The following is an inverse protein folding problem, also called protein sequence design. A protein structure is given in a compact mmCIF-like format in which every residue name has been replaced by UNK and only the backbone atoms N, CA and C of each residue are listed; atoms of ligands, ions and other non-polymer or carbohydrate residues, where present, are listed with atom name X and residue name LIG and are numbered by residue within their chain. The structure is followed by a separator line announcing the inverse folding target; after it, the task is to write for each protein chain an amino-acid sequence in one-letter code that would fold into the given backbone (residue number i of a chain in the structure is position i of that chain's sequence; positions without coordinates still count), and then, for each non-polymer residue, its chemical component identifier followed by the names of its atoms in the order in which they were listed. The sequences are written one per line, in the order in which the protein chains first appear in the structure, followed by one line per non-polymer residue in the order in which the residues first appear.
data_IF_402931388680
#
_entry.id   IF_402931388680
#
_cell.length_a   1.000
_cell.length_b   1.000
_cell.length_c   1.000
_cell.angle_alpha   90.00
_cell.angle_beta   90.00
_cell.angle_gamma   90.00
#
_symmetry.space_group_name_H-M   'P 1'
#
loop_
_entity.id
_entity.type
_entity.pdbx_description
1 polymer ?
#
# COMPACT_ATOMS: atom_id res chain seq x y z
N UNK A 1 -4.44 25.06 20.28
CA UNK A 1 -4.88 24.82 18.81
C UNK A 1 -4.09 23.86 17.89
N UNK A 2 -4.64 22.83 17.46
CA UNK A 2 -4.12 22.12 16.41
C UNK A 2 -3.64 22.45 15.52
N UNK A 3 -2.31 21.65 15.07
CA UNK A 3 -0.92 22.49 13.76
C UNK A 3 -1.28 21.16 12.84
N UNK A 4 -1.24 21.75 11.31
CA UNK A 4 -1.06 21.02 10.00
C UNK A 4 0.00 19.86 10.85
N UNK A 5 0.85 19.53 11.29
CA UNK A 5 1.70 18.02 11.74
C UNK A 5 0.68 17.30 12.20
N UNK A 6 0.15 18.09 13.38
CA UNK A 6 -1.25 16.74 14.28
C UNK A 6 -2.20 16.66 13.36
N UNK A 7 -2.95 17.42 12.30
CA UNK A 7 -3.61 16.78 11.74
C UNK A 7 -3.08 15.74 10.72
N UNK A 8 -2.42 16.00 10.02
CA UNK A 8 -1.02 15.07 9.27
C UNK A 8 -1.06 13.60 9.84
N UNK A 9 -0.67 13.34 11.15
CA UNK A 9 -0.07 12.52 11.76
C UNK A 9 -1.36 12.04 12.36
N UNK A 10 -2.55 12.49 12.64
CA UNK A 10 -4.02 11.46 12.96
C UNK A 10 -4.11 11.12 11.74
N UNK A 11 -4.21 11.64 10.64
CA UNK A 11 -4.97 10.84 9.01
C UNK A 11 -4.02 10.13 8.76
N UNK A 12 -2.82 10.11 8.61
CA UNK A 12 -1.55 9.28 8.40
C UNK A 12 -1.59 8.02 9.04
N UNK A 13 -2.08 7.94 10.32
CA UNK A 13 -2.09 6.81 11.58
C UNK A 13 -3.16 6.02 11.09
N UNK A 14 -4.23 6.78 10.77
CA UNK A 14 -5.67 5.97 10.46
C UNK A 14 -5.41 5.06 8.91
N UNK A 15 -5.09 6.10 8.06
CA UNK A 15 -4.60 5.50 6.63
C UNK A 15 -3.79 4.65 6.27
N UNK A 16 -2.98 4.12 7.78
CA UNK A 16 -2.00 3.14 7.70
C UNK A 16 -3.15 2.20 8.47
N UNK A 17 -3.90 2.25 9.46
CA UNK A 17 -4.48 1.21 9.94
C UNK A 17 -5.45 1.19 8.92
N UNK A 18 -6.20 1.48 7.88
CA UNK A 18 -6.82 1.52 7.16
C UNK A 18 -6.19 0.55 6.11
N UNK A 19 -4.84 0.78 5.65
CA UNK A 19 -4.51 -0.07 4.38
C UNK A 19 -3.93 -1.38 4.90
N UNK A 20 -3.20 -1.64 6.53
CA UNK A 20 -3.64 -2.93 7.23
C UNK A 20 -4.82 -3.83 7.48
N UNK A 21 -6.09 -3.41 7.63
CA UNK A 21 -6.50 -4.17 7.57
C UNK A 21 -7.34 -4.68 6.51
N UNK A 22 -7.63 -3.25 5.29
CA UNK A 22 -7.81 -3.68 3.92
C UNK A 22 -6.51 -4.98 3.30
N UNK A 23 -5.68 -4.80 3.65
CA UNK A 23 -4.78 -5.55 3.13
C UNK A 23 -4.95 -6.99 3.75
N UNK A 24 -5.29 -7.29 4.81
CA UNK A 24 -5.70 -8.48 5.86
C UNK A 24 -6.46 -9.00 5.18
N UNK A 25 -7.98 -8.19 4.95
CA UNK A 25 -9.41 -8.85 4.44
C UNK A 25 -9.31 -8.89 3.32
N UNK A 26 -8.36 -8.63 2.29
CA UNK A 26 -8.50 -8.94 0.66
C UNK A 26 -7.78 -9.94 0.62
N UNK A 27 -7.56 -10.63 1.63
CA UNK A 27 -6.96 -12.37 1.43
C UNK A 27 -5.30 -12.31 0.75
N UNK A 28 -4.77 -10.80 0.45
CA UNK A 28 -3.78 -10.70 -0.18
C UNK A 28 -2.12 -10.98 0.33
N UNK A 29 -2.57 -11.46 1.43
CA UNK A 29 -1.41 -11.64 2.68
C UNK A 29 -0.62 -13.07 2.47
N UNK A 30 0.52 -13.35 2.18
CA UNK A 30 1.26 -14.25 2.17
C UNK A 30 2.20 -14.77 3.26
N UNK A 31 2.61 -13.77 3.46
CA UNK A 31 3.75 -13.83 4.58
C UNK A 31 3.50 -12.87 5.57
N UNK A 32 2.52 -12.00 5.20
CA UNK A 32 3.04 -11.06 6.26
C UNK A 32 3.85 -10.07 6.40
N UNK A 33 4.69 -10.15 5.94
CA UNK A 33 5.95 -9.08 5.14
C UNK A 33 5.21 -7.57 5.05
N UNK A 34 4.27 -7.74 4.07
CA UNK A 34 4.11 -6.49 3.90
C UNK A 34 3.59 -5.49 4.82
N UNK A 35 2.60 -6.18 5.69
CA UNK A 35 1.89 -5.58 6.77
C UNK A 35 2.90 -5.14 7.71
N UNK A 36 4.07 -5.83 8.03
CA UNK A 36 5.51 -5.15 8.69
C UNK A 36 5.81 -4.61 8.39
N UNK A 37 6.03 -4.37 6.91
CA UNK A 37 6.90 -3.23 6.43
C UNK A 37 6.22 -1.86 6.13
N UNK A 38 5.26 -1.68 6.51
CA UNK A 38 4.42 -0.25 6.04
C UNK A 38 5.08 0.59 6.92
N UNK A 39 5.72 2.00 6.70
CA UNK A 39 6.18 2.94 7.15
C UNK A 39 5.76 3.99 7.24
N UNK A 40 5.83 5.22 7.86
CA UNK A 40 5.24 6.37 7.24
C UNK A 40 6.20 7.62 8.34
N UNK A 41 6.32 8.63 7.04
CA UNK A 41 7.40 9.51 7.59
C UNK A 41 6.40 11.23 7.31
N UNK A 42 6.28 11.71 8.81
CA UNK A 42 5.22 13.06 8.62
C UNK A 42 6.45 14.60 8.75
N UNK A 43 6.47 14.88 8.20
CA UNK A 43 6.95 16.89 7.54
C UNK A 43 6.02 17.92 8.51
N UNK A 44 6.63 18.76 8.34
CA UNK A 44 5.47 20.04 8.73
C UNK A 44 4.34 19.90 7.93
N UNK A 45 4.73 19.70 6.15
CA UNK A 45 3.76 19.91 5.43
C UNK A 45 3.12 18.76 4.46
N UNK A 46 3.57 17.62 5.04
CA UNK A 46 3.73 16.79 3.70
C UNK A 46 3.45 15.31 5.02
N UNK A 47 2.97 14.30 4.36
CA UNK A 47 3.18 12.77 4.98
C UNK A 47 3.31 11.60 3.65
N UNK A 48 4.40 10.80 4.06
CA UNK A 48 4.24 9.77 3.35
C UNK A 48 4.32 8.52 3.81
N UNK A 49 3.50 7.67 3.45
CA UNK A 49 3.47 5.81 4.13
C UNK A 49 3.90 5.21 2.66
N UNK A 50 4.80 4.20 3.31
CA UNK A 50 5.90 3.75 2.38
C UNK A 50 5.12 2.18 2.29
N UNK A 51 6.05 1.16 2.13
CA UNK A 51 6.04 -0.17 2.21
C UNK A 51 7.06 -1.02 1.29
N UNK A 52 7.32 -2.05 1.62
CA UNK A 52 7.82 -3.41 0.66
C UNK A 52 7.79 -2.77 -0.90
N UNK A 53 8.87 -2.85 -1.61
CA UNK A 53 8.81 -2.91 -2.93
C UNK A 53 7.88 -3.79 -4.00
N UNK A 54 7.21 -4.52 -3.19
CA UNK A 54 6.18 -5.74 -4.08
C UNK A 54 4.97 -5.26 -3.80
N UNK A 55 4.72 -4.38 -3.17
CA UNK A 55 3.60 -3.10 -3.46
C UNK A 55 3.11 -2.93 -5.11
N UNK A 56 3.45 -2.50 -5.39
CA UNK A 56 3.24 -2.62 -6.54
C UNK A 56 3.18 -3.70 -7.46
N UNK A 57 3.73 -4.59 -7.47
CA UNK A 57 3.43 -5.97 -8.17
C UNK A 57 1.91 -6.21 -7.37
N UNK A 58 1.73 -6.10 -6.10
CA UNK A 58 0.02 -6.64 -5.42
C UNK A 58 -0.80 -5.93 -5.96
N UNK A 59 -0.53 -4.70 -6.43
CA UNK A 59 -1.66 -3.76 -6.86
C UNK A 59 -2.32 -3.71 -8.23
N UNK A 60 -1.00 -4.04 -9.01
CA UNK A 60 -0.67 -3.48 -10.10
C UNK A 60 -0.55 -4.84 -11.20
N UNK A 61 -0.27 -5.76 -10.41
CA UNK A 61 0.61 -7.09 -11.15
C UNK A 61 1.71 -7.23 -11.90
N UNK A 62 2.12 -8.00 -12.06
CA UNK A 62 3.79 -8.02 -12.77
C UNK A 62 3.64 -8.61 -14.59
N UNK A 63 4.61 -7.76 -14.92
CA UNK A 63 4.59 -8.29 -16.37
C UNK A 63 5.26 -9.61 -16.62
N UNK A 64 5.72 -10.06 -17.91
CA UNK A 64 6.39 -11.08 -17.67
C UNK A 64 7.88 -10.74 -18.18
N UNK A 65 8.72 -11.58 -17.85
CA UNK A 65 10.41 -11.23 -17.53
C UNK A 65 10.58 -10.92 -19.25
N UNK A 66 11.49 -9.32 -19.13
CA UNK A 66 11.82 -9.27 -20.80
C UNK A 66 13.22 -10.52 -21.27
N UNK A 67 14.33 -10.57 -20.08
CA UNK A 67 14.68 -11.83 -20.34
C UNK A 67 14.10 -13.38 -20.76
N UNK A 68 13.75 -13.60 -21.94
CA UNK A 68 13.10 -14.62 -22.27
C UNK A 68 13.22 -16.36 -22.47
N UNK A 69 15.15 -16.23 -22.69
CA UNK A 69 15.77 -17.87 -22.37
C UNK A 69 15.36 -18.55 -21.26
N UNK A 70 14.89 -19.59 -21.79
CA UNK A 70 14.29 -20.85 -20.53
C UNK A 70 15.50 -20.99 -19.57
N UNK A 71 16.84 -20.29 -19.10
CA UNK A 71 17.80 -20.52 -18.40
C UNK A 71 17.55 -19.66 -17.67
N UNK A 72 17.10 -17.98 -18.08
CA UNK A 72 16.86 -16.67 -17.82
C UNK A 72 15.56 -16.68 -16.96
N UNK A 73 14.59 -17.43 -17.21
CA UNK A 73 13.22 -18.39 -16.69
C UNK A 73 13.65 -18.92 -15.09
N UNK A 74 13.93 -19.91 -15.62
CA UNK A 74 14.56 -20.51 -14.71
C UNK A 74 15.33 -20.42 -13.16
N UNK A 75 16.58 -19.94 -13.22
CA UNK A 75 17.40 -18.64 -12.73
C UNK A 75 16.75 -18.21 -11.58
N UNK A 76 15.30 -16.97 -12.38
CA UNK A 76 14.56 -16.50 -11.94
C UNK A 76 13.14 -17.18 -10.88
N UNK A 77 12.74 -18.39 -11.86
CA UNK A 77 12.06 -18.75 -10.90
C UNK A 77 12.67 -19.67 -9.52
N UNK A 78 13.46 -20.35 -9.79
CA UNK A 78 14.39 -20.71 -8.55
C UNK A 78 14.57 -20.04 -7.74
N UNK A 79 14.96 -18.84 -7.33
CA UNK A 79 15.16 -18.06 -6.81
C UNK A 79 14.20 -17.37 -5.96
N UNK A 80 12.56 -17.12 -6.89
CA UNK A 80 11.02 -16.91 -6.04
C UNK A 80 10.70 -18.05 -5.49
N UNK A 81 10.58 -19.41 -6.21
CA UNK A 81 10.03 -20.62 -5.81
C UNK A 81 9.79 -20.46 -4.44
N UNK A 82 10.80 -20.32 -3.61
CA UNK A 82 10.58 -20.31 -1.87
C UNK A 82 9.30 -19.66 -1.18
N UNK A 83 8.84 -18.34 -2.06
CA UNK A 83 7.76 -17.12 -1.90
C UNK A 83 6.94 -17.76 -2.29
N UNK A 84 6.75 -18.36 -3.13
CA UNK A 84 5.29 -19.40 -4.36
C UNK A 84 5.05 -20.17 -3.27
N UNK A 85 5.96 -20.69 -2.82
CA UNK A 85 5.82 -22.23 -1.89
C UNK A 85 5.11 -21.19 -0.75
N UNK A 86 5.37 -20.92 -0.53
CA UNK A 86 4.78 -20.35 1.24
C UNK A 86 3.40 -19.75 0.66
N UNK A 87 3.31 -18.52 -0.41
CA UNK A 87 2.04 -18.36 -0.60
C UNK A 87 1.15 -19.74 -0.96
N UNK A 88 1.25 -20.76 -2.00
CA UNK A 88 0.46 -21.47 -1.98
C UNK A 88 0.13 -22.50 -0.52
N UNK A 89 1.13 -22.58 0.34
CA UNK A 89 0.75 -22.93 1.82
C UNK A 89 -0.37 -22.11 2.25
N UNK A 90 -0.19 -20.82 1.89
CA UNK A 90 -1.11 -19.67 3.33
C UNK A 90 -2.50 -19.76 2.02
N UNK A 91 -2.40 -20.67 0.78
CA UNK A 91 -3.78 -20.45 -0.17
C UNK A 91 -4.43 -21.83 -0.15
N UNK A 92 -3.57 -22.75 0.59
CA UNK A 92 -4.07 -23.57 0.54
C UNK A 92 -4.25 -25.05 -0.66
N UNK A 93 -3.07 -23.93 -1.54
CA UNK A 93 -3.27 -24.65 -3.15
C UNK A 93 -2.02 -25.61 -3.05
N UNK A 94 -2.39 -26.74 -3.99
CA UNK A 94 -2.09 -28.19 -3.76
C UNK A 94 -1.17 -28.80 -2.90
N UNK A 95 0.11 -29.34 -2.84
CA UNK A 95 1.03 -29.98 -1.79
C UNK A 95 1.67 -29.29 -0.97
N UNK A 96 1.58 -27.38 -1.55
CA UNK A 96 2.68 -26.81 -0.88
C UNK A 96 4.06 -27.34 -1.30
N UNK A 97 4.70 -27.98 -2.22
CA UNK A 97 5.90 -28.39 -2.48
C UNK A 97 6.88 -27.33 -3.36
N UNK A 98 8.44 -27.58 -2.81
CA UNK A 98 8.82 -26.27 -3.54
C UNK A 98 8.52 -26.92 -5.32
N UNK A 99 8.29 -27.91 -5.88
CA UNK A 99 8.34 -28.07 -6.82
C UNK A 99 6.80 -27.16 -7.77
N UNK A 100 5.71 -27.07 -6.86
CA UNK A 100 4.65 -26.06 -6.98
C UNK A 100 4.91 -24.78 -7.00
N UNK A 101 5.90 -24.51 -5.70
CA UNK A 101 6.50 -22.89 -5.53
C UNK A 101 7.08 -22.76 -6.88
N UNK A 102 7.89 -23.76 -7.30
CA UNK A 102 8.72 -23.28 -8.69
C UNK A 102 7.81 -23.13 -10.13
N UNK A 103 7.03 -23.64 -10.17
CA UNK A 103 6.26 -23.94 -11.29
C UNK A 103 5.35 -22.59 -11.30
N UNK A 104 5.18 -22.20 -10.17
CA UNK A 104 4.58 -21.18 -10.37
C UNK A 104 4.90 -19.66 -10.43
N UNK A 105 6.29 -20.01 -9.85
CA UNK A 105 7.40 -19.03 -10.36
C UNK A 105 7.53 -18.75 -11.61
N UNK A 106 7.41 -20.08 -12.66
CA UNK A 106 7.71 -20.23 -13.60
C UNK A 106 7.28 -19.22 -14.55
N UNK A 107 5.54 -19.49 -14.01
CA UNK A 107 4.64 -19.35 -14.87
C UNK A 107 4.61 -17.61 -14.36
N UNK A 108 4.97 -17.02 -13.69
CA UNK A 108 4.20 -15.52 -13.11
C UNK A 108 5.89 -15.10 -14.13
N UNK A 109 7.17 -15.87 -14.46
CA UNK A 109 8.01 -15.50 -15.13
C UNK A 109 8.14 -15.00 -16.54
N UNK A 110 7.14 -16.41 -17.05
CA UNK A 110 7.06 -16.91 -18.64
C UNK A 110 5.51 -15.66 -18.99
N UNK A 111 4.85 -15.46 -18.22
CA UNK A 111 3.51 -14.95 -18.96
C UNK A 111 3.12 -13.88 -17.68
N UNK A 112 3.77 -13.16 -16.78
CA UNK A 112 3.34 -12.11 -15.48
C UNK A 112 2.43 -13.00 -14.60
N UNK A 113 1.71 -11.73 -14.61
CA UNK A 113 0.86 -11.94 -12.95
C UNK A 113 0.28 -10.63 -13.09
N UNK A 114 -1.41 -11.04 -13.63
CA UNK A 114 -2.62 -9.88 -13.71
C UNK A 114 -3.04 -9.83 -12.37
N UNK A 115 -3.81 -8.45 -12.26
CA UNK A 115 -5.11 -8.39 -11.47
C UNK A 115 -5.99 -7.44 -11.77
N UNK A 116 -7.01 -7.68 -11.41
CA UNK A 116 -7.79 -8.33 -10.68
C UNK A 116 -7.36 -9.91 -10.84
N UNK A 117 -7.57 -10.95 -9.94
CA UNK A 117 -6.90 -12.28 -9.71
C UNK A 117 -7.99 -13.53 -9.28
N UNK A 118 -8.26 -14.25 -9.46
CA UNK A 118 -9.36 -15.45 -9.04
C UNK A 118 -8.79 -16.12 -7.39
N UNK A 119 -7.15 -14.98 -7.10
CA UNK A 119 -7.21 -15.68 -5.68
C UNK A 119 -7.48 -14.34 -4.54
N UNK A 120 -8.67 -13.43 -5.33
CA UNK A 120 -9.05 -12.53 -4.23
C UNK A 120 -8.67 -11.18 -4.16
N UNK A 121 -7.40 -10.95 -5.34
CA UNK A 121 -7.13 -9.67 -5.07
C UNK A 121 -7.69 -9.06 -6.36
N UNK A 122 -8.24 -7.47 -5.94
CA UNK A 122 -8.98 -6.99 -7.18
C UNK A 122 -8.62 -5.92 -7.47
N UNK A 123 -7.29 -5.32 -7.04
CA UNK A 123 -6.22 -4.09 -7.32
C UNK A 123 -6.40 -3.13 -6.20
N UNK A 124 -7.76 -2.99 -5.64
CA UNK A 124 -8.38 -2.05 -5.01
C UNK A 124 -7.58 -1.51 -3.28
N UNK A 125 -6.20 -2.17 -3.00
CA UNK A 125 -5.91 -2.07 -1.67
C UNK A 125 -5.74 -0.40 -1.68
N UNK A 126 -5.24 0.23 -2.38
CA UNK A 126 -4.98 1.31 -2.31
C UNK A 126 -6.32 2.57 -2.69
N UNK A 127 -6.95 2.22 -3.68
CA UNK A 127 -8.12 3.17 -3.50
C UNK A 127 -9.08 2.62 -2.88
N UNK A 128 -8.91 1.80 -1.77
CA UNK A 128 -10.01 1.09 -0.51
C UNK A 128 -9.57 1.99 0.36
N UNK A 129 -7.78 2.47 0.66
CA UNK A 129 -7.68 3.21 1.50
C UNK A 129 -7.78 4.57 1.88
N UNK A 130 -7.36 5.04 0.12
CA UNK A 130 -7.52 6.59 0.26
C UNK A 130 -8.54 6.87 -0.52
N UNK A 131 -9.83 7.13 -0.27
CA UNK A 131 -10.92 7.31 -0.86
C UNK A 131 -10.91 8.60 -0.97
N UNK A 132 -11.88 9.47 -1.76
CA UNK A 132 -12.09 10.60 -2.38
C UNK A 132 -12.36 11.18 -0.81
N UNK A 133 -13.04 10.82 -0.22
CA UNK A 133 -13.97 11.17 1.03
C UNK A 133 -12.61 11.50 2.00
N UNK A 134 -11.61 10.53 2.20
CA UNK A 134 -10.65 10.36 2.86
C UNK A 134 -9.55 11.81 3.17
N UNK A 135 -9.90 12.41 1.50
CA UNK A 135 -8.37 12.93 1.24
C UNK A 135 -9.12 14.17 1.47
N UNK A 136 -10.54 14.39 0.90
CA UNK A 136 -11.39 15.77 1.05
C UNK A 136 -11.39 16.36 2.49
N UNK A 137 -11.87 15.01 3.81
CA UNK A 137 -11.95 15.60 5.27
C UNK A 137 -10.58 15.83 5.56
N UNK A 138 -9.59 15.58 4.83
CA UNK A 138 -8.32 16.06 5.42
C UNK A 138 -7.69 17.71 4.99
N UNK A 139 -8.61 17.65 3.64
CA UNK A 139 -8.28 19.24 2.92
C UNK A 139 -9.32 19.92 3.91
N UNK A 140 -10.53 19.53 4.37
CA UNK A 140 -11.57 19.97 5.09
C UNK A 140 -10.83 20.45 6.42
N UNK A 141 -10.34 19.56 7.26
CA UNK A 141 -9.41 19.88 8.26
C UNK A 141 -8.41 20.92 8.54
N UNK A 142 -7.98 20.94 7.73
CA UNK A 142 -6.63 21.74 7.40
C UNK A 142 -6.96 22.88 6.72
N UNK A 143 -8.03 23.33 5.83
CA UNK A 143 -8.71 24.54 5.62
C UNK A 143 -9.87 25.28 6.79
N UNK A 144 -10.39 24.36 8.01
CA UNK A 144 -10.74 25.08 8.84
C UNK A 144 -9.80 25.52 10.02
N UNK A 145 -8.30 25.22 10.12
CA UNK A 145 -7.22 25.41 10.71
C UNK A 145 -7.35 26.58 10.54
N UNK A 146 -6.79 26.72 9.08
CA UNK A 146 -5.99 28.09 8.14
C UNK A 146 -7.42 29.21 8.18
N UNK A 147 -8.54 28.76 8.39
CA UNK A 147 -9.86 29.82 8.33
C UNK A 147 -9.87 30.11 9.69
N UNK A 148 -9.80 29.68 10.69
CA UNK A 148 -9.74 30.11 12.52
C UNK A 148 -8.47 30.65 12.70
N UNK A 149 -7.03 30.62 11.96
CA UNK A 149 -5.76 31.27 12.13
C UNK A 149 -6.13 32.33 11.65
N UNK A 150 -6.05 32.79 10.65
CA UNK A 150 -6.88 34.13 9.70
C UNK A 150 -7.43 34.46 10.33
N UNK A 151 -8.74 34.08 10.88
CA UNK A 151 -10.32 35.25 11.89
C UNK A 151 -9.85 35.48 12.91
N UNK A 152 -8.52 35.06 13.97
CA UNK A 152 -7.94 35.38 15.03
C UNK A 152 -7.11 36.31 14.64
N UNK A 153 -6.09 36.56 13.42
CA UNK A 153 -5.04 37.65 13.49
C UNK A 153 -5.57 38.72 12.42
N UNK A 154 -6.93 38.43 11.80
CA UNK A 154 -7.56 39.73 11.54
C UNK A 154 -8.14 40.38 12.28
N UNK A 155 -9.00 39.39 13.81
CA UNK A 155 -9.80 40.03 14.63
C UNK A 155 -8.28 41.25 15.58
N UNK A 156 -7.23 40.46 16.02
CA UNK A 156 -5.81 41.03 16.48
C UNK A 156 -5.64 42.37 16.03
N UNK A 157 -5.99 42.23 14.25
CA UNK A 157 -4.91 43.64 13.75
C UNK A 157 -6.59 44.51 14.14
N UNK A 158 -7.81 44.29 13.90
CA UNK A 158 -8.74 45.18 14.36
C UNK A 158 -8.82 45.59 15.67
N UNK A 159 -7.91 45.19 16.58
CA UNK A 159 -8.32 45.76 17.54
C UNK A 159 -7.16 46.60 17.93
N UNK A 160 -6.00 46.34 17.58
CA UNK A 160 -5.15 47.18 17.25
C UNK A 160 -5.15 48.56 17.05
N UNK A 161 -6.24 49.07 16.26
CA UNK A 161 -6.10 50.26 15.27
C UNK A 161 -7.67 50.56 16.00
N UNK A 162 -7.71 50.43 17.09
CA UNK A 162 -8.69 51.17 18.13
C UNK A 162 -8.05 51.91 19.75
#
# INVERSE_FOLDING_TARGET
MGTVNEILTKWTLDRENVLRDNYAKKNIKASGRFGESIEHTITDNSTEIRGNKYIGATIYGRRPNTANSPEALQRWAIGFAPVMQQWAKSKGIGDGSFGLGFAIAYNIAKKGWSIPNKFGNDGRLLTDTFTPESIDDLKNEIGRLYLTETSQITKQIFEQWR
#
